data_IF_098805835990
#
_entry.id   IF_098805835990
#
_cell.length_a   1.000
_cell.length_b   1.000
_cell.length_c   1.000
_cell.angle_alpha   90.00
_cell.angle_beta   90.00
_cell.angle_gamma   90.00
#
_symmetry.space_group_name_H-M   'P 1'
#
loop_
_entity.id
_entity.type
_entity.pdbx_description
1 polymer ?
#
# COMPACT_ATOMS: atom_id res chain seq x y z
N UNK A 1 -29.70 4.25 22.62
CA UNK A 1 -28.67 4.76 22.75
C UNK A 1 -26.98 4.07 22.47
N UNK A 2 -26.70 4.09 21.34
CA UNK A 2 -25.37 3.53 20.70
C UNK A 2 -24.31 4.37 20.94
N UNK A 3 -23.51 3.23 22.50
CA UNK A 3 -22.30 3.84 23.20
C UNK A 3 -21.41 4.04 21.57
N UNK A 4 -20.57 5.20 20.90
CA UNK A 4 -20.07 5.25 20.12
C UNK A 4 -18.42 4.87 20.65
N UNK A 5 -18.33 3.78 20.00
CA UNK A 5 -16.68 3.29 20.49
C UNK A 5 -15.99 4.66 19.76
N UNK A 6 -14.50 4.26 20.85
CA UNK A 6 -13.61 5.42 20.66
C UNK A 6 -13.28 5.32 19.73
N UNK A 7 -12.59 6.72 19.26
CA UNK A 7 -11.71 6.85 18.88
C UNK A 7 -10.04 6.16 18.85
N UNK A 8 -9.72 5.31 17.25
CA UNK A 8 -8.88 4.62 17.94
C UNK A 8 -7.28 5.00 18.19
N UNK A 9 -7.17 5.43 18.98
CA UNK A 9 -5.84 5.73 19.91
C UNK A 9 -5.02 4.35 19.47
N UNK A 10 -4.00 3.99 19.65
CA UNK A 10 -3.04 2.66 19.51
C UNK A 10 -3.51 1.64 20.75
N UNK A 11 -3.46 0.65 20.49
CA UNK A 11 -4.22 -0.19 22.22
C UNK A 11 -3.00 0.13 23.10
N UNK A 12 -3.22 -0.11 24.14
CA UNK A 12 -1.74 0.38 25.20
C UNK A 12 -1.33 -1.04 25.87
N UNK A 13 -0.21 -0.87 26.01
CA UNK A 13 0.75 -2.28 26.30
C UNK A 13 -0.18 -2.69 27.32
N UNK A 14 -0.17 -3.69 27.42
CA UNK A 14 -0.66 -4.81 28.31
C UNK A 14 0.37 -5.45 29.12
N UNK A 15 0.40 -5.28 30.40
CA UNK A 15 1.38 -6.35 31.17
C UNK A 15 1.21 -8.42 30.79
N UNK A 16 -0.15 -8.11 30.74
CA UNK A 16 0.14 -9.78 30.05
C UNK A 16 0.88 -10.13 28.93
N UNK A 17 1.32 -8.77 28.33
CA UNK A 17 2.31 -8.90 26.63
C UNK A 17 3.26 -9.63 27.28
N UNK A 18 3.69 -9.58 28.46
CA UNK A 18 5.50 -10.29 28.58
C UNK A 18 4.90 -11.85 29.16
N UNK A 19 4.04 -12.38 29.40
CA UNK A 19 3.79 -13.76 29.46
C UNK A 19 4.63 -15.01 28.63
N UNK A 20 5.11 -15.82 29.16
CA UNK A 20 5.68 -16.56 28.75
C UNK A 20 5.59 -17.03 26.51
N UNK A 21 3.66 -17.08 26.89
CA UNK A 21 3.43 -17.35 25.21
C UNK A 21 3.70 -16.70 24.32
N UNK A 22 4.05 -15.31 24.69
CA UNK A 22 4.51 -14.35 23.73
C UNK A 22 5.71 -14.38 23.71
N UNK A 23 6.91 -14.97 24.15
CA UNK A 23 8.38 -14.30 24.12
C UNK A 23 8.93 -14.77 22.64
N UNK A 24 8.29 -15.54 22.07
CA UNK A 24 8.38 -15.60 20.40
C UNK A 24 8.26 -14.49 19.48
N UNK A 25 7.33 -14.11 19.84
CA UNK A 25 6.97 -12.73 19.16
C UNK A 25 7.89 -11.49 19.75
N UNK A 26 8.36 -11.12 21.12
CA UNK A 26 9.36 -10.49 21.36
C UNK A 26 10.89 -10.45 20.81
N UNK A 27 11.18 -11.67 20.82
CA UNK A 27 11.87 -12.42 19.95
C UNK A 27 12.10 -11.57 18.62
N UNK A 28 10.79 -11.67 17.51
CA UNK A 28 10.52 -11.42 16.39
C UNK A 28 11.16 -10.36 16.39
N UNK A 29 10.16 -9.02 17.24
CA UNK A 29 10.28 -7.66 17.36
C UNK A 29 12.05 -7.43 17.95
N UNK A 30 12.63 -8.03 18.32
CA UNK A 30 14.18 -7.71 18.85
C UNK A 30 14.82 -7.92 17.48
N UNK A 31 14.96 -8.70 16.81
CA UNK A 31 15.20 -9.34 15.61
C UNK A 31 15.08 -7.92 14.35
N UNK A 32 13.67 -7.61 14.63
CA UNK A 32 13.69 -6.18 13.97
C UNK A 32 14.11 -4.82 14.40
N UNK A 33 14.03 -4.51 15.70
CA UNK A 33 15.15 -3.51 15.92
C UNK A 33 16.43 -3.81 15.82
N UNK A 34 17.07 -4.93 15.92
CA UNK A 34 18.23 -5.18 15.52
C UNK A 34 18.77 -4.97 14.25
N UNK A 35 18.00 -5.61 13.38
CA UNK A 35 17.60 -4.80 11.51
C UNK A 35 17.50 -3.64 11.40
N UNK A 36 17.03 -3.08 12.25
CA UNK A 36 16.40 -1.43 11.55
C UNK A 36 18.00 -0.63 12.26
N UNK A 37 18.87 -1.03 12.81
CA UNK A 37 20.27 -0.15 13.62
C UNK A 37 21.40 -0.67 12.33
N UNK A 38 21.01 -1.48 11.72
CA UNK A 38 22.52 -2.04 10.85
C UNK A 38 22.45 -0.96 9.73
N UNK A 39 24.04 -0.79 8.99
CA UNK A 39 24.37 0.27 8.20
C UNK A 39 23.50 -0.08 6.77
N UNK A 40 22.97 0.90 5.79
CA UNK A 40 22.25 0.57 4.89
C UNK A 40 22.99 -0.52 3.88
N UNK A 41 24.16 -0.31 3.56
CA UNK A 41 24.69 -0.96 2.96
C UNK A 41 24.61 -2.94 3.49
N UNK A 42 24.99 -3.07 4.56
CA UNK A 42 24.51 -4.43 5.53
C UNK A 42 23.31 -4.95 5.15
N UNK A 43 21.99 -4.06 5.47
CA UNK A 43 20.63 -4.14 5.11
C UNK A 43 20.26 -4.33 3.79
N UNK A 44 20.80 -4.19 2.88
CA UNK A 44 20.86 -4.17 1.05
C UNK A 44 21.53 -5.77 0.98
N UNK A 45 22.45 -5.97 1.29
CA UNK A 45 22.65 -7.61 1.65
C UNK A 45 22.23 -8.33 2.19
N UNK A 46 21.22 -8.00 3.34
CA UNK A 46 20.57 -9.14 3.71
C UNK A 46 19.39 -8.99 2.78
N UNK A 47 19.08 -7.97 2.44
CA UNK A 47 17.66 -8.09 1.39
C UNK A 47 17.99 -9.08 0.40
N UNK A 48 19.29 -8.86 -0.43
CA UNK A 48 19.81 -9.86 -1.26
C UNK A 48 19.44 -11.34 -1.32
N UNK A 49 20.11 -11.58 -0.26
CA UNK A 49 20.34 -12.82 0.45
C UNK A 49 18.68 -13.29 0.95
N UNK A 50 18.20 -13.08 1.56
CA UNK A 50 17.02 -12.89 1.92
C UNK A 50 15.81 -13.06 0.66
N UNK A 51 15.64 -12.63 -0.15
CA UNK A 51 15.09 -11.95 -1.04
C UNK A 51 15.95 -13.49 -2.72
N UNK A 52 16.87 -13.90 -2.56
CA UNK A 52 17.51 -15.07 -3.15
C UNK A 52 16.89 -16.17 -2.06
N UNK A 53 16.83 -16.54 -0.98
CA UNK A 53 16.26 -17.69 -0.54
C UNK A 53 14.99 -17.63 -0.39
N UNK A 54 14.06 -16.96 -0.51
CA UNK A 54 12.59 -16.83 -0.68
C UNK A 54 12.11 -16.85 -2.11
N UNK A 55 12.70 -16.66 -3.12
CA UNK A 55 12.39 -16.75 -4.50
C UNK A 55 12.89 -18.87 -4.57
N UNK A 56 13.81 -18.99 -3.68
CA UNK A 56 14.05 -20.72 -4.06
C UNK A 56 12.91 -21.48 -3.10
N UNK A 57 12.88 -20.85 -2.31
CA UNK A 57 11.74 -21.70 -1.14
C UNK A 57 10.19 -21.29 -1.82
N UNK A 58 9.86 -20.03 -1.92
CA UNK A 58 8.41 -19.42 -1.94
C UNK A 58 8.19 -19.79 -3.23
N UNK A 59 8.14 -20.83 -3.86
CA UNK A 59 7.46 -21.32 -5.38
C UNK A 59 6.02 -21.12 -5.43
N UNK A 60 4.79 -21.41 -4.97
CA UNK A 60 3.60 -20.44 -5.06
C UNK A 60 3.41 -18.82 -5.33
N UNK A 61 4.70 -18.01 -4.24
CA UNK A 61 4.58 -16.58 -4.47
C UNK A 61 5.39 -15.78 -6.00
N UNK A 62 6.57 -16.87 -5.89
CA UNK A 62 7.19 -16.72 -7.52
C UNK A 62 6.25 -16.87 -8.86
N UNK A 63 5.42 -18.63 -8.61
CA UNK A 63 4.41 -18.68 -9.33
C UNK A 63 3.06 -17.16 -9.59
N UNK A 64 3.36 -17.05 -8.75
CA UNK A 64 1.99 -15.95 -8.89
C UNK A 64 2.78 -14.43 -9.61
N UNK A 65 3.67 -14.45 -9.35
CA UNK A 65 4.52 -13.05 -9.13
C UNK A 65 5.02 -13.37 -11.08
N UNK A 66 5.47 -14.21 -10.98
CA UNK A 66 5.75 -14.49 -12.59
C UNK A 66 4.56 -14.36 -13.97
N UNK A 67 3.45 -15.29 -13.03
CA UNK A 67 2.22 -15.17 -14.06
C UNK A 67 1.59 -13.94 -14.29
N UNK A 68 1.48 -13.05 -13.41
CA UNK A 68 1.34 -12.06 -13.14
C UNK A 68 2.29 -10.63 -14.01
N UNK A 69 3.41 -10.43 -14.43
CA UNK A 69 3.80 -9.97 -15.03
C UNK A 69 4.41 -10.60 -16.57
N UNK A 70 3.68 -11.93 -16.67
CA UNK A 70 3.71 -12.09 -18.24
C UNK A 70 2.50 -11.31 -18.49
N UNK A 71 1.50 -11.58 -18.22
CA UNK A 71 0.06 -10.98 -18.27
C UNK A 71 -0.13 -9.10 -18.49
N UNK A 72 0.63 -8.83 -17.76
CA UNK A 72 1.11 -6.99 -17.55
C UNK A 72 1.67 -6.74 -18.38
N UNK A 73 2.58 -7.58 -18.89
CA UNK A 73 4.48 -7.14 -19.12
C UNK A 73 3.96 -8.23 -20.70
N UNK A 74 2.97 -7.99 -21.50
CA UNK A 74 3.20 -8.98 -22.99
C UNK A 74 4.79 -8.60 -23.87
N UNK A 75 5.04 -7.57 -23.51
CA UNK A 75 6.68 -7.11 -24.39
C UNK A 75 7.46 -7.65 -24.14
N UNK A 76 7.54 -8.02 -22.24
CA UNK A 76 9.16 -9.10 -22.05
C UNK A 76 9.17 -10.31 -22.40
N UNK A 77 10.61 -10.36 -22.84
CA UNK A 77 10.81 -11.70 -23.49
C UNK A 77 11.49 -12.64 -21.93
N UNK A 78 10.81 -13.86 -22.06
CA UNK A 78 10.95 -14.50 -20.79
C UNK A 78 11.61 -14.37 -19.75
N UNK A 79 12.99 -14.39 -20.15
CA UNK A 79 14.29 -13.83 -19.25
C UNK A 79 13.96 -12.55 -18.57
N UNK A 80 13.49 -11.58 -19.32
CA UNK A 80 13.23 -10.56 -18.34
C UNK A 80 12.19 -10.59 -17.33
N UNK A 81 10.93 -11.48 -17.83
CA UNK A 81 10.10 -11.67 -16.65
C UNK A 81 10.72 -12.61 -15.64
N UNK A 82 11.80 -13.17 -15.44
CA UNK A 82 11.87 -13.93 -14.37
C UNK A 82 13.34 -12.89 -13.76
N UNK A 83 13.76 -12.13 -14.70
CA UNK A 83 14.59 -11.06 -13.83
C UNK A 83 13.80 -10.20 -12.73
N UNK A 84 13.26 -9.96 -13.73
CA UNK A 84 12.27 -8.75 -13.19
C UNK A 84 11.53 -9.52 -12.17
N UNK A 85 11.04 -10.52 -12.12
CA UNK A 85 10.73 -11.23 -11.18
C UNK A 85 11.39 -11.36 -9.69
N UNK A 86 12.36 -11.28 -9.95
CA UNK A 86 13.54 -11.85 -8.53
C UNK A 86 13.68 -10.89 -8.30
N UNK A 87 14.33 -9.36 -9.24
CA UNK A 87 13.95 -8.11 -8.56
C UNK A 87 12.65 -8.02 -7.63
N UNK A 88 11.34 -8.40 -7.70
CA UNK A 88 10.13 -7.61 -6.91
C UNK A 88 10.54 -8.40 -5.45
N UNK A 89 11.41 -9.29 -4.85
CA UNK A 89 11.75 -9.99 -3.87
C UNK A 89 12.43 -9.20 -3.09
N UNK A 90 13.66 -8.98 -4.17
CA UNK A 90 14.78 -8.06 -3.40
C UNK A 90 13.83 -6.44 -3.17
N UNK A 91 13.62 -6.19 -3.85
CA UNK A 91 12.24 -4.52 -3.54
C UNK A 91 11.55 -4.86 -2.38
N UNK A 92 11.08 -5.78 -2.60
CA UNK A 92 10.12 -6.13 -0.95
C UNK A 92 10.88 -6.66 0.22
N UNK A 93 11.54 -6.79 0.22
CA UNK A 93 12.56 -7.06 0.94
C UNK A 93 13.43 -5.82 1.79
N UNK A 94 14.02 -4.79 0.49
CA UNK A 94 14.12 -3.40 0.64
C UNK A 94 13.44 -2.50 1.46
N UNK A 95 11.60 -2.79 1.09
CA UNK A 95 10.86 -2.68 1.69
C UNK A 95 10.25 -2.68 3.03
N UNK A 96 10.83 -3.96 3.55
CA UNK A 96 11.09 -4.33 4.70
C UNK A 96 12.22 -3.20 5.69
N UNK A 97 13.09 -3.29 5.31
CA UNK A 97 14.66 -2.40 5.76
C UNK A 97 13.93 -0.35 5.76
N UNK A 98 13.31 -0.44 4.56
CA UNK A 98 12.68 1.13 4.64
C UNK A 98 11.96 1.41 5.47
N UNK A 99 10.53 0.69 5.98
CA UNK A 99 9.58 0.84 7.11
C UNK A 99 10.49 0.70 8.02
N UNK A 100 11.22 -0.10 8.58
CA UNK A 100 12.00 -0.36 10.36
C UNK A 100 12.64 1.23 9.82
N UNK A 101 13.59 1.32 9.20
CA UNK A 101 13.73 3.52 9.24
C UNK A 101 12.61 3.97 9.37
N UNK A 102 11.39 3.72 8.72
CA UNK A 102 9.98 4.78 8.91
C UNK A 102 9.41 4.80 10.17
N UNK A 103 9.80 3.36 10.79
CA UNK A 103 9.25 3.57 12.39
C UNK A 103 10.55 3.78 12.95
N UNK A 104 11.68 3.85 13.17
CA UNK A 104 12.78 3.76 14.16
C UNK A 104 13.72 4.76 13.85
N UNK A 105 14.35 4.82 12.86
CA UNK A 105 15.37 5.77 11.92
C UNK A 105 14.90 7.00 11.42
N UNK A 106 13.72 7.63 11.52
CA UNK A 106 13.52 8.87 10.69
C UNK A 106 13.81 10.05 10.20
N UNK A 107 14.91 10.23 10.78
CA UNK A 107 16.08 11.14 9.59
C UNK A 107 17.01 10.50 8.58
N UNK A 108 16.98 9.34 8.46
CA UNK A 108 16.90 8.87 6.78
C UNK A 108 16.60 9.41 5.89
N UNK A 109 15.48 9.79 5.92
CA UNK A 109 15.03 10.44 4.81
C UNK A 109 15.05 11.90 4.71
N UNK A 110 16.11 12.27 5.29
CA UNK A 110 16.36 13.79 5.13
C UNK A 110 17.50 13.83 4.11
N UNK A 111 16.99 14.87 3.22
CA UNK A 111 17.61 15.24 2.13
C UNK A 111 17.41 13.49 0.94
N UNK A 112 16.95 12.85 1.10
CA UNK A 112 16.82 11.81 0.63
C UNK A 112 14.94 12.03 -0.56
N UNK A 113 13.79 12.91 -0.28
CA UNK A 113 12.97 12.58 -0.67
C UNK A 113 12.40 14.10 -1.38
N UNK A 114 11.64 13.75 -2.42
CA UNK A 114 11.09 14.59 -3.46
C UNK A 114 9.65 14.59 -3.47
N UNK A 115 8.68 15.51 -3.62
CA UNK A 115 7.19 15.02 -4.00
C UNK A 115 6.82 16.00 -5.23
N UNK A 116 5.95 14.79 -5.81
CA UNK A 116 5.74 15.87 -7.20
C UNK A 116 4.10 16.19 -7.25
N UNK A 117 3.47 17.40 -7.73
CA UNK A 117 1.66 16.93 -7.49
C UNK A 117 0.99 17.70 -6.11
N UNK A 118 2.41 17.93 -5.22
CA UNK A 118 1.33 18.61 -4.19
C UNK A 118 0.41 19.83 -4.31
N UNK A 119 0.59 20.45 -5.03
CA UNK A 119 -0.19 21.83 -5.86
C UNK A 119 -1.49 20.79 -5.99
N UNK A 120 -1.93 19.95 -6.50
CA UNK A 120 -3.11 19.34 -6.80
C UNK A 120 -3.56 18.75 -6.08
N UNK A 121 -3.04 18.56 -5.10
CA UNK A 121 -3.55 18.05 -3.72
C UNK A 121 -4.18 19.11 -2.91
N UNK A 122 -3.16 20.14 -2.90
CA UNK A 122 -4.01 21.54 -2.52
C UNK A 122 -4.75 22.29 -2.97
N UNK A 123 -4.75 22.24 -3.77
CA UNK A 123 -6.15 22.70 -5.21
C UNK A 123 -7.35 21.66 -4.59
N UNK A 124 -7.56 20.64 -4.49
CA UNK A 124 -8.44 19.40 -4.29
C UNK A 124 -8.98 19.87 -2.99
N UNK A 125 -8.04 20.35 -1.78
CA UNK A 125 -8.57 20.47 -0.29
C UNK A 125 -9.64 21.53 -0.24
N UNK A 126 -9.54 22.36 -1.57
CA UNK A 126 -9.85 23.43 -1.63
C UNK A 126 -11.29 23.19 -1.23
N UNK A 127 -11.93 24.88 -0.49
CA UNK A 127 -13.27 24.92 -0.55
C UNK A 127 -13.66 23.78 0.79
N UNK A 128 -12.18 23.13 1.21
CA UNK A 128 -13.28 22.16 2.34
C UNK A 128 -13.08 20.42 2.22
N UNK A 129 -13.37 20.54 1.05
CA UNK A 129 -13.29 19.01 0.31
C UNK A 129 -12.70 18.10 1.27
N UNK A 130 -12.78 16.86 1.39
CA UNK A 130 -12.36 15.37 1.44
C UNK A 130 -11.53 15.49 0.62
N UNK A 131 -10.35 14.40 0.69
CA UNK A 131 -9.59 13.90 -0.48
C UNK A 131 -9.44 12.00 -0.18
N UNK A 132 -9.78 11.65 -1.56
CA UNK A 132 -9.42 10.27 -1.57
C UNK A 132 -8.05 9.79 -2.26
N UNK A 133 -7.26 9.51 -1.31
CA UNK A 133 -5.88 9.10 -1.73
C UNK A 133 -5.54 7.92 -2.82
N UNK A 134 -5.87 7.89 -3.63
CA UNK A 134 -5.83 5.88 -3.94
C UNK A 134 -4.56 5.77 -4.00
N UNK A 135 -3.86 4.72 -3.18
CA UNK A 135 -2.65 4.58 -3.40
C UNK A 135 -2.46 2.90 -3.89
N UNK A 136 -1.39 2.65 -4.25
CA UNK A 136 -1.04 1.23 -4.45
C UNK A 136 -0.46 0.20 -3.39
N UNK A 137 -0.32 -1.35 -3.26
CA UNK A 137 0.34 -2.01 -2.54
C UNK A 137 1.79 -1.67 -2.94
N UNK A 138 2.44 -1.01 -2.62
CA UNK A 138 3.98 -1.08 -3.53
C UNK A 138 4.74 -1.42 -2.37
N UNK A 139 5.97 -1.68 -2.52
CA UNK A 139 6.78 -1.80 -1.53
C UNK A 139 7.32 -1.64 -0.60
N UNK A 140 7.11 0.26 -0.73
CA UNK A 140 6.94 1.14 0.16
C UNK A 140 6.11 1.78 0.90
N UNK A 141 4.97 0.80 0.99
CA UNK A 141 3.58 0.92 1.70
C UNK A 141 3.91 2.06 2.70
N UNK A 142 4.75 1.25 3.92
CA UNK A 142 4.55 2.42 5.15
C UNK A 142 5.56 3.57 5.44
N UNK A 143 6.70 3.24 4.44
CA UNK A 143 7.93 4.59 4.07
C UNK A 143 7.58 5.34 3.91
N UNK A 144 6.31 5.27 2.77
CA UNK A 144 5.79 5.92 1.97
C UNK A 144 4.71 7.09 2.95
N UNK A 145 3.80 5.94 3.68
CA UNK A 145 3.23 6.96 4.19
C UNK A 145 3.87 8.12 5.01
N UNK A 146 4.92 7.46 5.91
CA UNK A 146 5.71 8.32 6.86
C UNK A 146 5.84 9.46 5.93
N UNK A 147 6.71 9.09 4.73
CA UNK A 147 7.72 10.30 3.60
C UNK A 147 6.22 11.64 3.42
N UNK A 148 5.22 10.97 3.36
CA UNK A 148 3.85 12.09 2.74
C UNK A 148 3.21 12.45 4.14
N UNK A 149 3.64 11.88 5.22
CA UNK A 149 3.02 12.68 6.92
C UNK A 149 3.76 14.06 6.92
N UNK A 150 5.04 14.10 6.46
CA UNK A 150 6.45 15.15 6.38
C UNK A 150 5.46 16.41 5.59
N UNK A 151 4.41 16.20 4.79
CA UNK A 151 4.02 17.34 3.49
C UNK A 151 2.39 17.75 3.71
N UNK A 152 1.37 16.46 4.20
CA UNK A 152 0.60 16.76 4.44
C UNK A 152 -0.07 15.81 5.95
N UNK A 153 -0.89 16.03 6.40
CA UNK A 153 -1.97 15.16 7.48
C UNK A 153 -3.02 14.00 6.81
N UNK A 154 -2.76 12.90 6.70
CA UNK A 154 -3.77 11.54 5.81
C UNK A 154 -3.75 10.76 7.25
N UNK A 155 -5.30 10.21 6.97
CA UNK A 155 -5.82 9.03 7.61
C UNK A 155 -5.19 7.95 6.88
N UNK A 156 -5.17 6.65 7.32
CA UNK A 156 -4.74 5.34 6.48
C UNK A 156 -6.10 4.34 7.21
N UNK A 157 -6.38 3.78 6.67
CA UNK A 157 -7.45 2.79 6.37
C UNK A 157 -6.53 1.48 6.81
N UNK A 158 -6.93 0.52 7.54
CA UNK A 158 -5.76 -0.33 7.88
C UNK A 158 -6.66 -1.47 8.45
N UNK A 159 -6.30 -3.07 8.06
CA UNK A 159 -6.81 -3.83 8.92
C UNK A 159 -6.41 -4.30 10.43
N UNK A 160 -6.84 -4.46 11.61
CA UNK A 160 -6.61 -5.00 12.62
C UNK A 160 -5.56 -6.09 13.08
N UNK A 161 -4.42 -6.73 13.24
CA UNK A 161 -3.47 -7.30 13.45
C UNK A 161 -4.15 -8.18 14.44
N UNK A 162 -4.96 -9.63 13.66
CA UNK A 162 -4.74 -11.20 14.51
C UNK A 162 -4.48 -10.94 15.81
N UNK A 163 -2.88 -10.74 16.24
CA UNK A 163 -1.98 -10.61 17.29
C UNK A 163 -2.24 -9.12 17.85
N UNK A 164 -2.33 -9.35 19.39
CA UNK A 164 -2.57 -7.93 20.16
C UNK A 164 -1.08 -7.49 20.46
N UNK A 165 -0.35 -7.95 20.45
CA UNK A 165 1.21 -7.15 20.60
C UNK A 165 1.35 -7.04 19.18
N UNK A 166 1.73 -7.35 18.14
CA UNK A 166 1.81 -7.44 17.10
C UNK A 166 0.85 -5.70 16.52
N UNK A 167 -0.78 -6.04 17.08
CA UNK A 167 -1.50 -4.65 16.61
C UNK A 167 -0.93 -3.44 17.50
N UNK A 168 -0.39 -3.77 19.26
CA UNK A 168 -0.12 -2.13 19.89
C UNK A 168 1.67 -2.26 19.17
N UNK A 169 2.39 -3.15 18.81
CA UNK A 169 3.79 -2.36 18.23
C UNK A 169 3.14 -1.86 16.86
N UNK A 170 2.68 -2.27 15.84
CA UNK A 170 2.69 -1.51 14.43
C UNK A 170 1.60 -0.25 14.74
N UNK A 171 0.68 -0.19 15.48
CA UNK A 171 -0.18 1.24 15.98
C UNK A 171 0.40 1.98 16.59
N UNK A 172 1.15 1.93 17.59
CA UNK A 172 2.66 2.55 18.02
C UNK A 172 3.26 3.12 17.19
N UNK A 173 4.02 2.04 16.49
CA UNK A 173 5.27 2.81 15.20
C UNK A 173 4.41 4.01 14.57
N UNK A 174 2.75 3.78 14.22
CA UNK A 174 2.26 4.36 12.92
C UNK A 174 1.45 5.65 13.62
N UNK A 175 1.20 5.43 14.84
CA UNK A 175 0.93 7.02 15.42
C UNK A 175 0.98 8.36 15.23
N UNK A 176 2.40 7.81 15.40
CA UNK A 176 3.37 9.42 15.34
C UNK A 176 3.44 9.94 13.74
N UNK A 177 3.13 9.16 12.70
CA UNK A 177 2.95 9.60 11.40
C UNK A 177 1.48 10.28 10.59
N UNK A 178 0.52 9.00 11.21
CA UNK A 178 -1.05 9.38 10.56
C UNK A 178 -2.11 10.45 11.65
N UNK A 179 -2.72 10.98 10.51
CA UNK A 179 -3.72 11.99 11.38
C UNK A 179 -4.69 10.92 12.16
N UNK A 180 -5.79 9.70 11.83
CA UNK A 180 -5.78 8.93 12.35
C UNK A 180 -5.64 7.15 11.84
N UNK A 181 -5.10 6.23 12.26
CA UNK A 181 -5.42 4.53 12.13
C UNK A 181 -6.54 4.25 12.28
N UNK A 182 -7.48 4.55 10.58
CA UNK A 182 -8.91 4.02 10.50
C UNK A 182 -9.11 2.37 10.48
N UNK A 183 -9.75 1.46 11.21
CA UNK A 183 -9.85 0.07 11.34
C UNK A 183 -10.71 0.53 9.86
N UNK A 184 -10.73 -1.00 9.28
CA UNK A 184 -11.25 -1.34 7.89
C UNK A 184 -12.56 -2.02 8.08
N UNK A 185 -12.69 -1.98 9.23
CA UNK A 185 -14.20 -2.64 10.09
C UNK A 185 -15.02 -1.43 10.46
N UNK A 186 -14.49 0.17 10.53
CA UNK A 186 -15.43 1.26 10.46
C UNK A 186 -15.46 2.18 9.42
N UNK A 187 -15.76 1.73 8.06
CA UNK A 187 -16.15 2.61 7.39
C UNK A 187 -16.89 3.61 7.32
N UNK A 188 -17.76 3.82 8.42
CA UNK A 188 -18.58 5.30 8.80
C UNK A 188 -17.32 6.32 9.60
N UNK A 189 -16.52 6.04 10.28
CA UNK A 189 -15.62 6.93 10.80
C UNK A 189 -14.70 7.62 9.28
N UNK A 190 -14.65 6.65 8.39
CA UNK A 190 -14.17 6.65 7.40
C UNK A 190 -14.86 7.90 6.27
N UNK A 191 -15.78 7.53 6.56
CA UNK A 191 -16.96 8.63 5.43
C UNK A 191 -17.34 9.76 6.35
N UNK A 192 -16.87 9.73 7.78
CA UNK A 192 -17.22 11.21 8.73
C UNK A 192 -15.73 11.80 8.57
N UNK A 193 -14.61 11.56 8.24
CA UNK A 193 -14.05 11.88 8.06
C UNK A 193 -13.27 12.92 6.96
N UNK A 194 -13.92 11.99 5.77
CA UNK A 194 -13.83 12.85 4.42
C UNK A 194 -14.83 13.46 4.24
N UNK A 195 -15.79 13.83 4.61
CA UNK A 195 -16.58 14.56 5.07
C UNK A 195 -16.55 15.83 6.12
N UNK A 196 -15.44 15.99 6.66
CA UNK A 196 -14.78 16.84 7.46
C UNK A 196 -13.83 17.36 6.77
N UNK A 197 -13.09 17.12 5.78
CA UNK A 197 -12.13 17.82 4.83
C UNK A 197 -10.81 16.93 4.48
N UNK A 198 -11.02 15.59 5.24
CA UNK A 198 -9.59 15.22 5.33
C UNK A 198 -9.12 13.92 4.26
N UNK A 199 -7.91 13.85 3.96
CA UNK A 199 -7.33 13.32 2.66
C UNK A 199 -7.77 11.89 3.95
N UNK A 200 -7.72 11.03 3.25
CA UNK A 200 -7.61 9.36 3.63
C UNK A 200 -7.09 8.41 2.19
N UNK A 201 -5.65 8.12 2.75
CA UNK A 201 -5.59 7.29 1.86
C UNK A 201 -5.87 5.52 1.86
N UNK A 202 -6.44 5.43 -0.03
CA UNK A 202 -7.02 4.03 0.05
C UNK A 202 -6.73 3.56 -1.13
N UNK A 203 -6.56 1.64 -0.99
CA UNK A 203 -5.68 1.36 -1.99
C UNK A 203 -6.47 0.11 -2.73
N UNK A 204 -6.93 0.37 -4.02
CA UNK A 204 -8.13 -0.37 -4.65
C UNK A 204 -7.29 -1.55 -5.54
N UNK A 205 -6.07 -1.65 -5.55
CA UNK A 205 -5.13 -2.43 -6.19
C UNK A 205 -5.27 -4.23 -6.12
N UNK A 206 -6.33 -4.36 -5.48
CA UNK A 206 -6.19 -6.16 -4.67
C UNK A 206 -7.73 -6.49 -4.73
N UNK A 207 -7.42 -7.59 -5.90
CA UNK A 207 -9.01 -8.36 -6.11
C UNK A 207 -9.77 -9.21 -4.53
N UNK A 208 -10.60 -8.47 -4.23
CA UNK A 208 -11.51 -8.41 -2.86
C UNK A 208 -12.74 -9.35 -3.97
N UNK A 209 -12.70 -10.02 -5.21
CA UNK A 209 -14.28 -10.23 -6.10
C UNK A 209 -15.56 -9.49 -6.23
N UNK A 210 -16.16 -9.85 -7.14
CA UNK A 210 -17.61 -9.60 -7.63
C UNK A 210 -18.40 -8.98 -6.83
N UNK A 211 -18.71 -9.37 -5.28
CA UNK A 211 -19.43 -8.88 -4.50
C UNK A 211 -19.28 -7.37 -3.91
N UNK A 212 -18.21 -7.01 -4.25
CA UNK A 212 -17.31 -5.59 -3.96
C UNK A 212 -16.76 -4.95 -4.78
N UNK A 213 -16.80 -5.22 -6.48
CA UNK A 213 -16.11 -5.01 -7.39
C UNK A 213 -17.08 -5.22 -8.62
N UNK A 214 -16.44 -4.93 -9.29
CA UNK A 214 -16.79 -5.21 -11.23
C UNK A 214 -15.49 -5.59 -11.98
N UNK A 215 -16.07 -6.69 -12.92
CA UNK A 215 -15.10 -6.45 -13.92
C UNK A 215 -14.55 -5.38 -15.06
N UNK A 216 -13.38 -5.37 -14.76
CA UNK A 216 -12.89 -4.20 -15.50
C UNK A 216 -11.24 -4.37 -16.19
N UNK A 217 -10.77 -3.71 -16.77
CA UNK A 217 -9.96 -3.74 -17.87
C UNK A 217 -8.09 -3.00 -17.05
N UNK A 218 -7.30 -4.49 -17.18
CA UNK A 218 -6.40 -3.78 -15.80
C UNK A 218 -4.77 -4.59 -16.33
N UNK A 219 -4.41 -3.62 -17.11
CA UNK A 219 -3.14 -4.34 -18.70
C UNK A 219 -3.57 -5.16 -19.76
N UNK A 220 -5.26 -4.80 -20.20
CA UNK A 220 -5.66 -5.53 -20.98
C UNK A 220 -6.12 -6.70 -20.78
N UNK A 221 -6.05 -7.07 -19.38
CA UNK A 221 -6.91 -8.16 -19.05
C UNK A 221 -7.57 -8.09 -17.95
N UNK A 222 -8.87 -8.29 -18.39
CA UNK A 222 -10.13 -8.19 -17.19
C UNK A 222 -10.06 -8.61 -16.09
N UNK A 223 -9.70 -8.14 -14.53
CA UNK A 223 -9.56 -8.17 -13.46
C UNK A 223 -11.12 -7.50 -12.56
N UNK A 224 -10.99 -8.39 -11.26
CA UNK A 224 -11.93 -7.64 -10.45
C UNK A 224 -11.89 -6.69 -9.72
N UNK A 225 -11.84 -5.92 -9.93
CA UNK A 225 -11.87 -4.40 -9.76
C UNK A 225 -12.58 -3.59 -8.61
N UNK A 226 -12.32 -3.44 -7.31
CA UNK A 226 -13.19 -3.02 -6.38
C UNK A 226 -13.64 -1.30 -6.57
N UNK A 227 -14.89 -1.06 -6.19
CA UNK A 227 -15.51 0.35 -6.07
C UNK A 227 -16.26 0.85 -5.03
N UNK A 228 -15.33 0.39 -3.84
CA UNK A 228 -15.50 1.25 -2.61
C UNK A 228 -15.39 2.39 -2.54
N UNK A 229 -13.96 3.21 -3.13
CA UNK A 229 -13.76 4.57 -3.33
C UNK A 229 -15.04 4.83 -4.40
N UNK A 230 -15.66 4.95 -5.57
CA UNK A 230 -16.21 4.65 -6.02
C UNK A 230 -17.73 5.49 -5.29
N UNK A 231 -17.82 4.96 -4.09
CA UNK A 231 -19.11 4.51 -3.19
C UNK A 231 -18.65 5.99 -2.68
N UNK A 232 -17.41 5.95 -1.55
CA UNK A 232 -17.13 7.14 -0.70
C UNK A 232 -16.72 8.30 -1.33
N UNK A 233 -16.42 8.23 -2.90
CA UNK A 233 -16.36 9.51 -3.30
C UNK A 233 -17.80 9.92 -3.25
N UNK A 234 -19.04 9.10 -4.16
CA UNK A 234 -19.90 9.64 -4.37
C UNK A 234 -20.75 10.35 -3.02
N UNK A 235 -20.61 9.40 -1.63
CA UNK A 235 -21.32 9.54 -0.26
C UNK A 235 -20.56 11.01 0.44
N UNK A 236 -19.28 11.78 0.18
CA UNK A 236 -18.55 12.04 0.90
C UNK A 236 -18.47 13.86 -0.35
N UNK A 237 -18.40 13.41 -1.66
CA UNK A 237 -18.09 14.63 -2.48
C UNK A 237 -16.66 15.24 -2.32
N UNK A 238 -15.57 13.63 -1.67
CA UNK A 238 -14.59 14.04 -1.29
C UNK A 238 -14.01 13.95 -3.13
N UNK A 239 -13.01 14.59 -3.40
CA UNK A 239 -12.34 14.48 -4.61
C UNK A 239 -10.76 13.28 -4.38
N UNK A 240 -10.86 12.72 -5.47
CA UNK A 240 -9.55 11.58 -5.91
C UNK A 240 -9.01 11.94 -6.91
N UNK A 241 -8.20 11.32 -5.75
CA UNK A 241 -6.56 11.91 -6.49
C UNK A 241 -5.93 10.56 -6.72
N UNK A 242 -4.86 10.04 -7.24
CA UNK A 242 -3.83 8.81 -6.97
C UNK A 242 -2.26 9.86 -6.62
N UNK A 243 -1.53 8.42 -5.96
CA UNK A 243 -0.46 8.72 -5.10
C UNK A 243 0.23 7.36 -4.79
N UNK A 244 1.32 7.05 -5.90
CA UNK A 244 2.69 6.76 -5.73
C UNK A 244 3.81 7.09 -4.93
N UNK A 245 4.81 6.11 -4.52
CA UNK A 245 5.55 6.31 -4.06
C UNK A 245 6.91 5.07 -4.86
N UNK A 246 7.73 5.88 -4.86
CA UNK A 246 9.15 5.03 -5.78
C UNK A 246 10.40 5.29 -4.97
N UNK A 247 11.12 4.52 -4.69
CA UNK A 247 12.82 4.09 -4.64
C UNK A 247 13.39 4.16 -5.89
N UNK A 248 14.43 5.23 -6.23
CA UNK A 248 15.03 5.75 -7.03
C UNK A 248 16.79 5.07 -6.48
N UNK A 249 17.24 3.82 -7.36
CA UNK A 249 18.82 3.99 -6.95
C UNK A 249 18.38 2.75 -5.62
N UNK A 250 19.79 1.74 -5.45
CA UNK A 250 19.58 0.91 -4.14
C UNK A 250 20.56 1.18 -3.47
N UNK A 251 22.24 1.73 -4.39
CA UNK A 251 22.80 2.08 -2.82
C UNK A 251 23.00 2.96 -2.01
N UNK A 252 22.41 4.36 -2.62
CA UNK A 252 22.60 5.67 -2.33
C UNK A 252 20.22 6.13 -2.87
N UNK A 253 19.72 5.14 -1.44
CA UNK A 253 18.05 5.67 -2.22
C UNK A 253 17.65 6.74 -2.53
N UNK A 254 17.19 7.47 -3.45
CA UNK A 254 16.06 8.72 -3.23
C UNK A 254 14.48 8.46 -3.30
N UNK A 255 13.78 8.70 -2.66
CA UNK A 255 12.58 8.93 -2.62
C UNK A 255 11.33 9.42 -3.55
N UNK A 256 10.59 9.24 -4.08
CA UNK A 256 9.91 10.38 -4.84
C UNK A 256 8.65 10.04 -4.64
N UNK A 257 7.70 10.53 -4.27
CA UNK A 257 6.05 11.00 -4.37
C UNK A 257 5.32 11.57 -5.35
N UNK A 258 5.11 10.85 -6.17
CA UNK A 258 3.94 11.66 -7.51
C UNK A 258 2.36 11.52 -7.09
N UNK A 259 2.05 12.49 -6.49
CA UNK A 259 0.18 12.72 -6.74
C UNK A 259 0.20 13.47 -8.38
N UNK A 260 -1.04 12.19 -8.79
CA UNK A 260 -1.50 12.62 -10.16
C UNK A 260 -2.50 14.01 -9.92
N UNK A 261 -2.98 14.63 -10.80
CA UNK A 261 -4.35 15.45 -10.81
C UNK A 261 -5.41 15.16 -10.74
N UNK A 262 -6.41 15.78 -9.75
CA UNK A 262 -7.64 15.14 -9.48
C UNK A 262 -8.41 14.05 -11.08
N UNK A 263 -9.22 13.47 -10.21
CA UNK A 263 -10.02 12.16 -11.54
C UNK A 263 -11.08 12.79 -11.91
N UNK A 264 -11.02 14.13 -12.94
CA UNK A 264 -12.59 14.58 -13.15
C UNK A 264 -12.87 14.08 -13.16
N UNK A 265 -14.45 14.42 -12.94
CA UNK A 265 -16.03 13.79 -13.42
C UNK A 265 -16.13 12.74 -12.63
N UNK A 266 -15.50 12.15 -11.72
CA UNK A 266 -15.80 10.98 -10.57
C UNK A 266 -16.49 11.11 -9.58
N UNK A 267 -17.12 10.25 -9.24
CA UNK A 267 -17.42 8.96 -9.67
C UNK A 267 -18.82 9.20 -11.01
N UNK A 268 -18.14 8.51 -12.25
CA UNK A 268 -19.76 8.49 -13.10
C UNK A 268 -20.86 7.64 -13.02
N UNK A 269 -21.90 7.31 -13.63
CA UNK A 269 -23.07 6.69 -13.68
C UNK A 269 -22.72 5.25 -13.81
N UNK A 270 -21.27 5.18 -14.66
CA UNK A 270 -20.74 3.86 -15.18
C UNK A 270 -20.00 3.16 -14.45
N UNK A 271 -19.68 2.09 -13.37
CA UNK A 271 -19.22 1.52 -12.21
C UNK A 271 -17.55 0.77 -13.71
N UNK A 272 -18.06 0.23 -14.70
CA UNK A 272 -17.25 -0.64 -15.19
C UNK A 272 -16.02 0.91 -15.67
N UNK A 273 -16.30 1.69 -16.26
CA UNK A 273 -15.53 2.95 -16.81
C UNK A 273 -14.56 3.07 -15.57
N UNK A 274 -15.06 4.01 -14.73
CA UNK A 274 -15.17 4.15 -13.53
C UNK A 274 -13.51 3.22 -12.71
N UNK A 275 -14.03 2.12 -12.91
CA UNK A 275 -13.15 0.88 -12.36
C UNK A 275 -11.46 0.80 -13.48
N UNK A 276 -12.09 1.02 -14.57
CA UNK A 276 -11.30 1.47 -15.72
C UNK A 276 -10.42 2.09 -15.48
N UNK A 277 -10.48 3.43 -15.05
CA UNK A 277 -9.85 4.40 -15.19
C UNK A 277 -8.83 4.64 -14.00
N UNK A 278 -9.96 3.89 -12.72
CA UNK A 278 -8.72 3.69 -11.66
C UNK A 278 -7.15 2.92 -12.11
N UNK A 279 -7.81 1.63 -12.75
CA UNK A 279 -6.72 0.39 -13.15
C UNK A 279 -5.49 1.12 -14.01
N UNK A 280 -5.75 2.23 -14.86
CA UNK A 280 -5.02 2.97 -16.04
C UNK A 280 -4.38 3.79 -15.26
N UNK A 281 -5.29 4.16 -13.76
CA UNK A 281 -4.01 5.49 -13.27
C UNK A 281 -2.73 4.10 -12.51
N UNK A 282 -3.50 3.33 -11.70
CA UNK A 282 -2.35 1.98 -11.31
C UNK A 282 -1.65 1.53 -12.54
N UNK A 283 -2.09 1.22 -13.49
CA UNK A 283 -0.93 0.78 -14.89
C UNK A 283 0.03 1.63 -14.93
N UNK A 284 -0.41 3.18 -15.41
CA UNK A 284 0.71 3.94 -15.38
C UNK A 284 1.89 4.08 -14.20
N UNK A 285 1.26 4.25 -12.99
CA UNK A 285 2.33 4.42 -11.50
C UNK A 285 3.26 2.79 -11.99
N UNK A 286 2.45 1.66 -11.74
CA UNK A 286 3.30 0.10 -12.04
C UNK A 286 4.44 0.09 -13.28
N UNK A 287 4.43 0.88 -14.33
CA UNK A 287 5.05 0.83 -15.55
C UNK A 287 6.04 1.46 -14.90
N UNK A 288 6.21 2.63 -13.96
CA UNK A 288 7.35 3.83 -14.06
C UNK A 288 8.37 2.65 -13.04
N UNK A 289 8.22 1.79 -11.81
CA UNK A 289 8.52 1.08 -11.28
C UNK A 289 8.12 -0.17 -11.38
N UNK A 290 8.40 -1.23 -11.82
CA UNK A 290 7.79 -2.38 -12.01
C UNK A 290 7.70 -3.53 -10.94
N UNK A 291 8.65 -3.62 -10.73
CA UNK A 291 9.29 -4.36 -9.21
C UNK A 291 9.11 -3.89 -8.07
N UNK A 292 8.44 -2.67 -8.16
CA UNK A 292 8.11 -1.91 -6.58
C UNK A 292 6.26 -1.93 -6.08
N UNK A 293 5.91 -3.05 -6.94
CA UNK A 293 4.16 -3.19 -6.72
C UNK A 293 4.42 -4.79 -6.10
N UNK A 294 3.05 -4.86 -5.00
CA UNK A 294 3.30 -6.31 -4.81
C UNK A 294 2.75 -7.43 -5.30
N UNK A 295 3.35 -7.81 -6.35
CA UNK A 295 2.76 -8.75 -7.28
C UNK A 295 2.79 -10.13 -6.59
N UNK A 296 2.99 -10.61 -5.33
CA UNK A 296 2.66 -11.59 -4.96
C UNK A 296 1.17 -12.06 -4.45
N UNK A 297 0.47 -11.08 -4.87
CA UNK A 297 -1.45 -10.80 -5.18
C UNK A 297 -1.76 -11.74 -6.15
N UNK A 298 -2.50 -12.33 -6.06
CA UNK A 298 -3.38 -13.25 -7.21
C UNK A 298 -4.46 -12.13 -7.56
N UNK A 299 -3.65 -11.18 -8.05
CA UNK A 299 -4.32 -10.18 -9.06
C UNK A 299 -5.58 -10.13 -9.60
N UNK A 300 -5.55 -11.56 -10.74
CA UNK A 300 -6.64 -12.48 -11.69
C UNK A 300 -7.41 -13.27 -11.06
N UNK A 301 -7.83 -13.68 -9.38
CA UNK A 301 -7.95 -15.10 -9.23
C UNK A 301 -9.60 -14.94 -9.29
N UNK A 302 -10.60 -14.03 -9.87
CA UNK A 302 -11.93 -13.91 -9.70
C UNK A 302 -12.41 -14.22 -10.96
N UNK A 303 -12.87 -15.14 -11.44
CA UNK A 303 -12.98 -15.11 -12.75
C UNK A 303 -14.54 -15.82 -13.00
N UNK A 304 -15.76 -15.28 -13.22
CA UNK A 304 -17.21 -15.78 -13.33
C UNK A 304 -16.91 -16.56 -14.49
N UNK A 305 -18.00 -17.05 -14.77
CA UNK A 305 -18.20 -18.28 -15.74
C UNK A 305 -18.55 -17.22 -16.74
N UNK A 306 -17.57 -17.91 -18.07
CA UNK A 306 -17.10 -17.52 -19.81
C UNK A 306 -15.77 -16.81 -19.47
N UNK A 307 -15.41 -17.07 -18.32
CA UNK A 307 -13.22 -16.26 -18.04
C UNK A 307 -12.68 -17.38 -18.02
N UNK A 308 -11.36 -17.34 -18.23
CA UNK A 308 -10.29 -18.21 -18.41
C UNK A 308 -9.67 -19.08 -16.65
N UNK A 309 -9.39 -19.63 -16.30
CA UNK A 309 -8.64 -19.61 -15.27
C UNK A 309 -6.82 -18.95 -15.17
N UNK A 310 -6.51 -18.18 -14.53
CA UNK A 310 -5.29 -18.02 -14.69
C UNK A 310 -4.21 -18.27 -13.88
N UNK A 311 -4.69 -18.98 -12.16
CA UNK A 311 -3.49 -19.60 -11.41
C UNK A 311 -4.29 -20.76 -10.76
#
# INVERSE_FOLDING_TARGET
MSQAKPSTSAPHFQWSFLLPQYWGIWLVILVFLFLSILPWTVQRYIAYALASIAWKILKSRRQTTIRNLELCFPEWSAEDVQRQGKQVFVDMMLGVFETLKSWFHKNWFDGRVSIEGLEALQAAQKDGHGVILLGSHSTLLDAGGYICSRFFAVDVMYRPQNNPIFEWFFCTARQATYGELISSRNTPRLVERLKTGHIAWYSPDQDFGLKQGVMADFFGVPAATVIAQRRLARETHAKVLSIQFYRIGEKDPKYQIIIEPELENYPTEDAISDATRVNQLLEMQIRRAPTQWMWFHKRFKTRPEGYEKIY
#
